data_IF_287472935350
#
_entry.id   IF_287472935350
#
_cell.length_a   1.000
_cell.length_b   1.000
_cell.length_c   1.000
_cell.angle_alpha   90.00
_cell.angle_beta   90.00
_cell.angle_gamma   90.00
#
_symmetry.space_group_name_H-M   'P 1'
#
loop_
_entity.id
_entity.type
_entity.pdbx_description
1 polymer ?
#
# COMPACT_ATOMS: atom_id res chain seq x y z
N UNK A 1 -11.66 -11.21 4.85
CA UNK A 1 -12.83 -11.30 4.32
C UNK A 1 -12.97 -10.54 3.10
N UNK A 2 -12.59 -9.34 3.45
CA UNK A 2 -13.17 -8.37 2.50
C UNK A 2 -11.71 -8.52 1.18
N UNK A 3 -10.66 -9.10 1.74
CA UNK A 3 -9.24 -8.63 0.74
C UNK A 3 -9.62 -9.68 0.02
N UNK A 4 -10.13 -10.98 0.41
CA UNK A 4 -10.30 -11.96 -0.84
C UNK A 4 -11.61 -11.83 -1.65
N UNK A 5 -12.32 -11.70 -1.07
CA UNK A 5 -13.39 -11.25 -2.38
C UNK A 5 -12.94 -10.20 -3.11
N UNK A 6 -12.18 -8.91 -2.72
CA UNK A 6 -11.63 -7.88 -3.16
C UNK A 6 -10.80 -8.71 -4.21
N UNK A 7 -9.62 -9.67 -3.56
CA UNK A 7 -9.11 -10.20 -4.57
C UNK A 7 -9.18 -10.79 -5.82
N UNK A 8 -10.68 -11.63 -5.40
CA UNK A 8 -11.36 -12.24 -6.38
C UNK A 8 -11.61 -10.86 -7.57
N UNK A 9 -12.40 -10.17 -6.87
CA UNK A 9 -13.33 -8.96 -8.29
C UNK A 9 -12.15 -8.40 -8.58
N UNK A 10 -11.06 -7.58 -8.51
CA UNK A 10 -10.18 -7.02 -9.06
C UNK A 10 -9.00 -7.59 -9.91
N UNK A 11 -9.27 -9.41 -9.60
CA UNK A 11 -8.53 -9.64 -10.66
C UNK A 11 -9.29 -10.26 -11.70
N UNK A 12 -10.45 -10.10 -11.88
CA UNK A 12 -11.65 -10.53 -12.68
C UNK A 12 -11.80 -8.78 -13.16
N UNK A 13 -11.14 -7.95 -12.76
CA UNK A 13 -11.53 -6.63 -13.79
C UNK A 13 -10.40 -6.11 -14.26
N UNK A 14 -10.21 -6.26 -15.60
CA UNK A 14 -8.68 -5.61 -15.95
C UNK A 14 -8.18 -4.40 -16.05
N UNK A 15 -9.72 -3.37 -16.00
CA UNK A 15 -9.60 -1.98 -15.71
C UNK A 15 -9.69 -1.45 -14.57
N UNK A 16 -10.09 -2.12 -13.41
CA UNK A 16 -10.11 -2.19 -11.94
C UNK A 16 -8.62 -2.56 -11.65
N UNK A 17 -7.83 -3.67 -11.95
CA UNK A 17 -6.69 -4.20 -11.81
C UNK A 17 -5.77 -3.20 -11.93
N UNK A 18 -5.30 -2.17 -13.63
CA UNK A 18 -5.17 -1.38 -13.74
C UNK A 18 -5.02 -0.50 -13.11
N UNK A 19 -6.01 0.17 -12.33
CA UNK A 19 -6.19 1.34 -11.66
C UNK A 19 -5.75 1.63 -10.46
N UNK A 20 -6.15 0.08 -9.86
CA UNK A 20 -4.91 0.32 -8.53
C UNK A 20 -3.40 0.08 -8.59
N UNK A 21 -3.04 -0.87 -10.07
CA UNK A 21 -1.70 -0.64 -10.30
C UNK A 21 -1.49 1.06 -9.70
N UNK A 22 -2.08 1.91 -10.94
CA UNK A 22 -2.05 3.28 -10.84
C UNK A 22 -1.97 4.02 -9.54
N UNK A 23 -3.25 3.85 -7.99
CA UNK A 23 -3.17 4.37 -6.79
C UNK A 23 -1.82 3.98 -6.29
N UNK A 24 -1.05 2.87 -6.71
CA UNK A 24 -0.06 2.31 -5.68
C UNK A 24 0.96 3.04 -6.12
N UNK A 25 1.22 3.08 -7.57
CA UNK A 25 2.38 4.31 -7.99
C UNK A 25 2.12 5.90 -7.30
N UNK A 26 0.90 5.89 -7.39
CA UNK A 26 0.77 7.67 -7.19
C UNK A 26 1.48 7.65 -5.59
N UNK A 27 0.87 6.17 -4.50
CA UNK A 27 1.42 6.09 -3.00
C UNK A 27 2.94 6.02 -3.02
N UNK A 28 3.40 5.67 -3.90
CA UNK A 28 5.05 5.41 -4.33
C UNK A 28 5.81 7.11 -4.40
N UNK A 29 4.92 7.70 -5.42
CA UNK A 29 5.38 8.89 -5.55
C UNK A 29 4.76 9.73 -4.51
N UNK A 30 4.21 9.82 -3.64
CA UNK A 30 4.15 10.37 -2.52
C UNK A 30 5.05 10.17 -1.52
N UNK A 31 5.45 8.86 -1.71
CA UNK A 31 6.78 8.14 -0.54
C UNK A 31 6.42 7.57 0.79
N UNK A 32 4.83 7.45 0.18
CA UNK A 32 4.07 6.59 1.31
C UNK A 32 4.74 5.35 1.50
N UNK A 33 5.78 4.90 0.91
CA UNK A 33 6.63 3.67 0.94
C UNK A 33 8.15 3.80 1.89
N UNK A 34 9.10 3.21 2.54
CA UNK A 34 10.05 2.86 2.60
C UNK A 34 10.63 1.63 1.57
N UNK A 35 11.15 2.98 0.50
CA UNK A 35 12.12 2.34 -0.82
C UNK A 35 13.08 2.48 -0.46
N UNK A 36 14.29 1.34 -1.44
CA UNK A 36 15.39 1.75 -1.82
C UNK A 36 15.65 2.46 -2.98
N UNK A 37 16.80 2.49 -3.11
CA UNK A 37 17.09 3.34 -4.93
C UNK A 37 16.58 1.80 -6.44
N UNK A 38 16.99 0.73 -5.74
CA UNK A 38 16.53 -0.34 -6.54
C UNK A 38 15.39 -0.79 -6.45
N UNK A 39 14.71 -0.52 -5.43
CA UNK A 39 13.02 -0.32 -5.38
C UNK A 39 12.37 0.74 -6.59
N UNK A 40 12.50 1.70 -6.48
CA UNK A 40 12.24 3.07 -6.76
C UNK A 40 12.73 2.34 -8.32
N UNK A 41 13.49 2.54 -8.57
CA UNK A 41 14.16 2.06 -10.26
C UNK A 41 12.93 1.25 -11.11
N UNK A 42 12.36 -0.37 -10.05
CA UNK A 42 11.87 -1.32 -9.85
C UNK A 42 10.21 -1.07 -10.29
N UNK A 43 9.54 0.05 -9.55
CA UNK A 43 8.47 0.88 -9.65
C UNK A 43 8.56 1.59 -10.74
N UNK A 44 9.31 2.29 -11.18
CA UNK A 44 9.37 3.00 -12.24
C UNK A 44 9.47 1.86 -13.91
N UNK A 45 10.20 1.06 -13.74
CA UNK A 45 9.95 -0.15 -14.86
C UNK A 45 8.52 -0.36 -14.54
N UNK A 46 8.14 -0.92 -13.76
CA UNK A 46 6.31 -1.17 -13.97
C UNK A 46 5.33 -0.10 -14.23
N UNK A 47 5.81 0.90 -14.11
CA UNK A 47 4.74 2.02 -14.63
C UNK A 47 5.20 2.40 -15.60
N UNK A 48 6.42 2.17 -16.46
CA UNK A 48 6.61 2.09 -17.96
C UNK A 48 6.23 1.03 -18.29
N UNK A 49 5.98 -0.01 -18.02
CA UNK A 49 5.11 -1.09 -18.77
C UNK A 49 4.07 -0.77 -18.25
N UNK A 50 3.01 -0.34 -17.53
CA UNK A 50 1.60 -0.03 -17.26
C UNK A 50 1.43 0.76 -18.59
N UNK A 51 2.02 2.07 -19.09
CA UNK A 51 1.58 3.01 -19.80
C UNK A 51 2.27 3.03 -20.76
N UNK A 52 3.14 2.58 -21.36
CA UNK A 52 4.17 2.83 -22.55
C UNK A 52 4.07 1.14 -23.32
N UNK A 53 3.16 0.04 -23.35
CA UNK A 53 3.76 -1.49 -23.25
C UNK A 53 4.13 -1.56 -24.61
N UNK A 54 3.50 -0.70 -26.02
CA UNK A 54 3.41 -0.73 -27.20
C UNK A 54 4.83 -0.20 -27.25
N UNK A 55 5.57 0.23 -26.79
CA UNK A 55 6.89 1.20 -27.23
C UNK A 55 7.96 0.46 -26.77
N UNK A 56 7.89 -0.42 -25.96
CA UNK A 56 9.21 -1.03 -24.76
C UNK A 56 10.28 -1.64 -25.71
N UNK A 57 9.57 -2.17 -27.15
CA UNK A 57 10.83 -2.75 -28.06
C UNK A 57 11.57 -1.53 -28.56
N UNK A 58 11.10 -0.38 -28.95
CA UNK A 58 11.48 0.16 -29.95
C UNK A 58 12.16 1.85 -29.20
N UNK A 59 12.21 1.44 -27.72
CA UNK A 59 12.91 2.87 -27.32
C UNK A 59 13.85 2.78 -25.98
N UNK A 60 14.46 1.74 -25.88
CA UNK A 60 14.88 1.40 -25.02
C UNK A 60 16.60 2.83 -24.74
N UNK A 61 16.99 2.79 -26.00
CA UNK A 61 18.08 3.79 -26.21
C UNK A 61 17.52 4.95 -26.02
N UNK A 62 15.93 6.08 -26.18
CA UNK A 62 15.99 6.83 -26.08
C UNK A 62 14.56 6.96 -24.69
N UNK A 63 14.82 5.87 -24.04
CA UNK A 63 14.31 6.07 -22.20
C UNK A 63 14.10 7.31 -21.97
N UNK A 64 13.38 8.41 -22.24
CA UNK A 64 13.36 9.82 -22.10
C UNK A 64 12.90 9.98 -20.28
N UNK A 65 14.09 10.32 -19.29
CA UNK A 65 14.05 10.37 -17.83
C UNK A 65 12.36 11.07 -17.50
N UNK A 66 11.72 12.14 -18.10
CA UNK A 66 10.62 12.78 -17.44
C UNK A 66 9.47 11.80 -17.82
N UNK A 67 9.33 10.41 -18.51
CA UNK A 67 8.82 9.32 -18.11
C UNK A 67 8.70 8.42 -16.99
N UNK A 68 9.81 8.04 -16.54
CA UNK A 68 10.36 7.53 -15.17
C UNK A 68 10.22 8.09 -14.33
N UNK A 69 10.77 9.55 -14.15
CA UNK A 69 10.43 10.10 -12.72
C UNK A 69 9.07 10.15 -12.15
N UNK A 70 8.24 10.38 -13.04
CA UNK A 70 6.92 10.41 -12.58
C UNK A 70 6.02 9.71 -11.46
N UNK A 71 6.67 8.59 -10.89
CA UNK A 71 6.64 7.87 -9.62
C UNK A 71 7.76 7.78 -8.63
N UNK A 72 8.77 8.74 -8.88
CA UNK A 72 9.66 9.03 -7.88
C UNK A 72 9.07 10.16 -7.15
N UNK A 73 9.58 10.06 -5.87
CA UNK A 73 9.42 11.36 -5.26
C UNK A 73 10.84 12.22 -5.46
N UNK A 74 10.71 13.63 -5.42
CA UNK A 74 11.72 14.77 -5.73
C UNK A 74 12.63 14.43 -5.19
N UNK A 75 12.56 14.54 -3.65
CA UNK A 75 13.81 14.45 -2.54
C UNK A 75 14.55 12.58 -2.98
N UNK A 76 14.04 11.74 -3.43
CA UNK A 76 14.85 10.70 -3.30
C UNK A 76 15.54 10.83 -5.24
N UNK A 77 14.91 11.46 -5.69
CA UNK A 77 15.74 11.85 -7.11
C UNK A 77 16.68 12.79 -7.46
N UNK A 78 16.61 13.81 -6.49
CA UNK A 78 17.61 14.47 -6.06
C UNK A 78 18.75 13.92 -5.64
N UNK A 79 19.09 12.46 -5.21
CA UNK A 79 19.78 11.49 -4.52
C UNK A 79 20.79 11.08 -5.34
N UNK A 80 20.97 10.99 -6.52
CA UNK A 80 21.12 10.13 -7.47
C UNK A 80 21.39 10.97 -8.78
N UNK A 81 22.39 10.66 -9.48
CA UNK A 81 22.57 11.59 -11.21
C UNK A 81 21.39 10.37 -12.25
N UNK A 82 21.07 11.60 -13.04
CA UNK A 82 19.95 11.24 -13.39
C UNK A 82 20.98 10.12 -14.63
N UNK A 83 22.05 10.05 -14.89
CA UNK A 83 22.79 9.08 -15.76
C UNK A 83 22.53 7.38 -14.91
N UNK A 84 22.39 7.37 -13.76
CA UNK A 84 21.93 6.64 -12.43
C UNK A 84 20.94 5.80 -12.81
N UNK A 85 19.89 6.41 -12.33
CA UNK A 85 18.50 6.69 -12.83
C UNK A 85 17.89 6.02 -13.84
N UNK A 86 18.65 6.42 -15.28
CA UNK A 86 18.48 6.06 -16.34
C UNK A 86 18.98 4.43 -16.93
N UNK A 87 20.24 4.35 -16.43
CA UNK A 87 21.05 3.05 -16.69
C UNK A 87 20.47 1.92 -15.62
N UNK A 88 19.89 2.46 -14.91
CA UNK A 88 19.48 1.07 -13.22
C UNK A 88 17.79 0.93 -13.65
N UNK A 89 16.97 1.52 -14.03
CA UNK A 89 16.05 1.56 -14.74
C UNK A 89 15.73 0.79 -15.76
N UNK A 90 16.46 0.94 -16.83
CA UNK A 90 17.04 0.49 -18.26
C UNK A 90 16.80 -1.00 -18.00
N UNK A 91 17.82 -1.24 -17.28
CA UNK A 91 17.98 -2.65 -16.50
C UNK A 91 17.18 -3.05 -16.14
N UNK A 92 15.86 -2.63 -15.32
CA UNK A 92 14.75 -3.44 -14.69
C UNK A 92 13.73 -3.45 -15.56
N UNK A 93 13.85 -2.71 -16.75
CA UNK A 93 12.73 -2.90 -18.04
C UNK A 93 13.41 -4.16 -18.78
N UNK A 94 14.39 -4.07 -18.86
CA UNK A 94 14.83 -5.35 -19.70
C UNK A 94 13.99 -6.43 -18.70
N UNK A 95 14.98 -6.62 -17.77
CA UNK A 95 14.59 -7.45 -17.64
C UNK A 95 13.80 -7.95 -17.08
N UNK A 96 12.73 -7.35 -16.07
CA UNK A 96 11.18 -6.96 -16.19
C UNK A 96 10.17 -7.66 -17.73
N UNK A 97 10.45 -7.15 -18.92
CA UNK A 97 9.99 -8.08 -19.97
C UNK A 97 10.34 -8.93 -20.32
N UNK A 98 11.39 -9.52 -19.75
CA UNK A 98 12.25 -11.33 -20.27
C UNK A 98 10.93 -11.92 -19.20
N UNK A 99 11.27 -11.29 -18.08
CA UNK A 99 10.24 -12.21 -17.00
C UNK A 99 8.75 -12.61 -17.22
N UNK A 100 7.91 -10.97 -17.68
CA UNK A 100 6.86 -11.20 -17.99
C UNK A 100 6.20 -11.78 -19.32
N UNK A 101 7.32 -11.80 -19.96
CA UNK A 101 7.24 -12.45 -21.61
C UNK A 101 7.41 -14.13 -20.68
N UNK A 102 8.12 -14.84 -19.90
CA UNK A 102 7.82 -16.31 -19.55
C UNK A 102 6.99 -16.38 -18.94
N UNK A 103 6.68 -15.48 -18.11
CA UNK A 103 4.77 -15.66 -17.23
C UNK A 103 3.82 -15.75 -18.39
N UNK A 104 3.81 -15.11 -19.29
CA UNK A 104 2.41 -14.75 -20.21
C UNK A 104 2.77 -16.10 -20.88
N UNK A 105 3.94 -16.31 -21.62
CA UNK A 105 3.67 -18.37 -22.07
C UNK A 105 3.49 -19.14 -21.66
N UNK A 106 4.15 -19.38 -20.27
CA UNK A 106 3.25 -20.32 -19.55
C UNK A 106 2.12 -20.41 -19.21
N UNK A 107 1.39 -19.15 -19.01
CA UNK A 107 0.11 -19.23 -18.89
C UNK A 107 -0.52 -19.40 -19.66
N UNK A 108 -0.45 -19.14 -21.09
CA UNK A 108 -0.60 -19.62 -22.43
C UNK A 108 -0.54 -21.15 -22.34
N UNK A 109 0.12 -21.66 -22.23
CA UNK A 109 0.60 -23.01 -22.24
C UNK A 109 -0.67 -23.85 -21.58
N UNK A 110 -0.73 -23.52 -20.25
CA UNK A 110 -1.23 -23.91 -18.84
C UNK A 110 -2.30 -23.96 -19.14
N UNK A 111 -3.30 -23.44 -20.23
CA UNK A 111 -4.70 -23.26 -20.17
C UNK A 111 -5.40 -22.68 -18.68
N UNK A 112 -5.02 -21.65 -17.93
CA UNK A 112 -4.80 -21.46 -16.65
C UNK A 112 -6.44 -20.89 -16.38
N UNK A 113 -6.79 -20.59 -17.41
CA UNK A 113 -8.51 -20.32 -16.95
C UNK A 113 -9.29 -21.00 -18.46
N UNK A 114 -10.22 -21.48 -17.98
CA UNK A 114 -11.95 -21.90 -18.84
C UNK A 114 -12.92 -21.03 -19.53
N UNK A 115 -12.46 -19.66 -18.95
CA UNK A 115 -13.39 -18.83 -19.17
C UNK A 115 -12.61 -17.89 -20.37
N UNK A 116 -13.24 -17.43 -21.78
CA UNK A 116 -12.46 -16.60 -22.73
C UNK A 116 -11.75 -15.47 -22.03
N UNK A 117 -12.68 -14.67 -21.78
CA UNK A 117 -12.09 -13.30 -21.01
C UNK A 117 -11.04 -13.42 -19.74
N UNK A 118 -11.08 -14.37 -19.53
CA UNK A 118 -9.41 -14.50 -18.16
C UNK A 118 -8.73 -14.68 -18.50
N UNK A 119 -8.39 -15.51 -20.08
CA UNK A 119 -7.06 -15.54 -20.41
C UNK A 119 -5.95 -14.62 -20.85
N UNK A 120 -7.15 -13.11 -21.07
CA UNK A 120 -6.38 -11.83 -21.22
C UNK A 120 -5.47 -11.64 -20.05
N UNK A 121 -5.65 -11.40 -18.79
CA UNK A 121 -4.97 -11.23 -17.69
C UNK A 121 -4.00 -11.43 -17.02
N UNK A 122 -3.99 -13.10 -17.73
CA UNK A 122 -2.50 -13.29 -17.06
C UNK A 122 -1.58 -13.80 -18.03
N UNK A 123 -1.92 -13.35 -19.17
CA UNK A 123 -1.01 -13.38 -20.54
C UNK A 123 -0.76 -11.63 -20.95
N UNK A 124 -1.30 -10.71 -21.21
CA UNK A 124 -0.98 -9.25 -20.98
C UNK A 124 0.02 -8.76 -20.28
N UNK A 125 0.67 -8.35 -20.61
CA UNK A 125 2.11 -7.73 -19.40
C UNK A 125 1.58 -6.67 -18.97
N UNK A 126 0.85 -5.71 -19.55
CA UNK A 126 0.14 -4.54 -18.39
C UNK A 126 -0.66 -4.80 -17.23
N UNK A 127 -1.47 -5.80 -17.18
CA UNK A 127 -2.25 -6.90 -16.21
C UNK A 127 -1.06 -7.39 -15.28
N UNK A 128 -0.15 -8.52 -15.91
CA UNK A 128 0.76 -9.12 -14.75
C UNK A 128 1.92 -7.83 -14.40
N UNK A 129 2.20 -6.70 -15.18
CA UNK A 129 2.61 -5.65 -14.43
C UNK A 129 1.79 -5.17 -12.77
N UNK A 130 0.55 -4.64 -13.51
CA UNK A 130 -0.43 -4.57 -11.97
C UNK A 130 -0.32 -5.40 -10.92
N UNK A 131 -0.46 -6.46 -11.74
CA UNK A 131 -0.74 -7.84 -10.28
C UNK A 131 0.63 -7.64 -9.56
N UNK A 132 2.22 -7.77 -10.20
CA UNK A 132 3.48 -7.19 -9.37
C UNK A 132 3.26 -6.00 -8.71
N UNK A 133 2.47 -4.78 -8.88
CA UNK A 133 2.95 -3.78 -8.12
C UNK A 133 1.64 -4.11 -6.60
N UNK A 134 0.65 -4.61 -6.95
CA UNK A 134 -0.46 -4.81 -6.20
C UNK A 134 0.40 -5.90 -4.98
N UNK A 135 1.04 -7.04 -5.33
CA UNK A 135 1.53 -7.78 -4.69
C UNK A 135 2.58 -7.56 -3.74
N UNK A 136 3.94 -6.55 -5.10
CA UNK A 136 4.53 -5.72 -3.89
C UNK A 136 4.35 -4.76 -2.58
N UNK A 137 3.22 -3.99 -3.08
CA UNK A 137 2.81 -3.26 -2.05
C UNK A 137 1.76 -3.99 -0.56
N UNK A 138 1.84 -4.76 -1.33
CA UNK A 138 1.10 -6.16 0.11
C UNK A 138 2.23 -6.40 0.87
N UNK A 139 3.67 -6.52 0.55
CA UNK A 139 4.53 -7.09 1.69
C UNK A 139 5.46 -5.55 2.23
N UNK A 140 4.43 -4.83 1.72
CA UNK A 140 4.81 -3.67 2.71
C UNK A 140 4.09 -3.24 3.71
N UNK A 141 4.59 -2.96 4.90
CA UNK A 141 3.46 -2.96 6.07
C UNK A 141 2.46 -1.70 5.46
N UNK A 142 2.77 -0.54 5.38
CA UNK A 142 2.19 0.65 4.87
C UNK A 142 1.97 0.37 3.82
N UNK A 143 1.31 -0.83 2.83
CA UNK A 143 0.71 -0.79 1.67
C UNK A 143 -1.15 -1.15 1.97
N UNK A 144 -1.61 -1.44 3.27
CA UNK A 144 -2.96 -1.78 3.27
C UNK A 144 -3.34 -0.29 4.65
N UNK A 145 -2.39 0.92 4.77
CA UNK A 145 -2.39 1.91 6.10
C UNK A 145 -2.97 3.23 5.15
N UNK A 146 -4.11 3.77 5.68
CA UNK A 146 -4.14 4.84 5.37
C UNK A 146 -2.40 5.80 6.22
N UNK A 147 -2.09 6.40 5.71
CA UNK A 147 -0.87 7.22 6.64
C UNK A 147 -0.94 8.68 6.79
N UNK A 148 -1.18 9.26 8.32
CA UNK A 148 -0.85 10.76 8.25
C UNK A 148 0.35 11.01 8.96
N UNK A 149 0.73 12.26 8.83
CA UNK A 149 2.11 12.81 9.34
C UNK A 149 1.00 13.76 10.65
N UNK A 150 1.70 13.48 11.83
CA UNK A 150 1.55 14.57 12.60
C UNK A 150 2.46 15.07 13.92
N UNK A 151 2.20 16.06 14.72
CA UNK A 151 3.17 16.68 15.49
C UNK A 151 2.59 16.41 16.74
N UNK A 152 3.27 15.35 17.41
CA UNK A 152 2.96 14.88 19.21
C UNK A 152 3.19 15.69 20.25
N UNK A 153 1.75 16.04 20.45
CA UNK A 153 2.20 17.28 21.93
C UNK A 153 3.36 16.44 23.01
N UNK A 154 3.55 17.78 23.53
CA UNK A 154 4.61 17.23 24.49
C UNK A 154 4.41 16.17 25.96
N UNK A 155 2.85 16.67 26.44
CA UNK A 155 2.78 15.47 27.03
C UNK A 155 2.16 14.20 26.61
N UNK A 156 2.30 13.81 25.50
CA UNK A 156 2.27 12.54 24.57
C UNK A 156 3.39 12.44 24.47
N UNK A 157 4.55 12.99 24.04
CA UNK A 157 6.23 13.11 24.00
C UNK A 157 6.51 12.11 25.60
N UNK A 158 5.85 13.27 26.65
CA UNK A 158 6.71 12.76 28.26
C UNK A 158 6.02 11.39 28.45
N UNK A 159 5.00 10.78 28.01
CA UNK A 159 4.50 9.93 28.42
C UNK A 159 4.99 8.79 28.20
N UNK A 160 5.32 8.79 26.60
CA UNK A 160 6.05 7.59 26.12
C UNK A 160 7.57 7.42 26.59
N UNK A 161 8.14 8.67 26.64
CA UNK A 161 9.15 8.53 27.56
C UNK A 161 9.44 7.79 28.75
N UNK A 162 8.35 8.52 29.91
CA UNK A 162 8.07 7.24 30.79
C UNK A 162 8.15 5.97 30.82
N UNK A 163 7.40 5.69 29.55
CA UNK A 163 7.00 3.84 29.02
C UNK A 163 8.25 3.36 28.47
N UNK A 164 9.39 4.01 27.84
CA UNK A 164 10.69 3.33 27.85
C UNK A 164 10.93 3.43 26.29
N UNK A 165 9.74 4.62 25.46
CA UNK A 165 9.84 4.63 24.55
C UNK A 165 10.06 5.49 23.78
N UNK A 166 11.05 6.37 23.08
CA UNK A 166 11.73 7.58 22.73
C UNK A 166 10.84 7.75 21.66
N UNK A 167 9.96 9.10 21.32
CA UNK A 167 8.97 9.64 20.46
C UNK A 167 9.22 11.01 20.01
N UNK A 168 9.64 11.06 18.41
CA UNK A 168 10.04 12.01 17.94
C UNK A 168 8.28 13.11 18.15
N UNK A 169 9.10 14.60 18.17
CA UNK A 169 8.24 15.59 18.17
C UNK A 169 6.86 15.65 16.67
N UNK A 170 7.87 14.93 15.51
CA UNK A 170 6.70 14.23 14.19
C UNK A 170 6.85 13.20 14.30
N UNK A 171 5.99 12.55 14.14
CA UNK A 171 5.49 11.13 13.70
C UNK A 171 3.87 10.85 12.74
N UNK A 172 4.35 9.43 11.93
CA UNK A 172 3.16 8.70 11.24
C UNK A 172 2.27 8.05 11.92
N UNK A 173 1.20 8.86 11.61
CA UNK A 173 -0.30 7.26 12.33
C UNK A 173 -0.32 6.70 10.98
N UNK A 174 -0.69 5.52 11.45
CA UNK A 174 -1.15 4.54 10.18
C UNK A 174 -2.49 3.86 10.75
N UNK A 175 -3.24 4.04 9.78
CA UNK A 175 -4.97 3.24 9.74
C UNK A 175 -4.83 2.16 9.02
N UNK A 176 -4.92 1.17 9.40
CA UNK A 176 -5.32 -0.11 8.35
C UNK A 176 -6.65 -0.21 8.96
N UNK A 177 -7.28 -1.36 8.21
CA UNK A 177 -8.81 -1.76 8.52
C UNK A 177 -8.73 -2.55 10.03
N UNK A 178 -7.81 -3.49 10.48
CA UNK A 178 -7.28 -4.39 11.65
C UNK A 178 -6.99 -2.96 12.69
N UNK A 179 -6.01 -2.25 12.53
CA UNK A 179 -5.56 -1.73 13.83
C UNK A 179 -4.83 -0.26 13.37
N UNK A 180 -4.60 0.49 14.35
CA UNK A 180 -4.00 1.60 14.49
C UNK A 180 -2.18 1.46 14.81
N UNK A 181 -1.60 2.10 13.79
CA UNK A 181 -0.27 2.16 14.06
C UNK A 181 0.31 3.35 14.12
N UNK A 182 1.48 3.28 15.41
CA UNK A 182 2.05 4.90 15.57
C UNK A 182 3.80 4.41 14.82
N UNK A 183 4.07 5.07 13.85
CA UNK A 183 5.22 5.18 12.71
C UNK A 183 5.85 6.20 12.58
N UNK A 184 7.71 5.78 13.06
CA UNK A 184 8.90 6.43 13.30
C UNK A 184 8.96 7.49 12.09
N UNK A 185 9.32 9.09 12.16
CA UNK A 185 9.24 10.08 10.77
C UNK A 185 10.55 9.59 9.62
N UNK A 186 11.18 8.98 9.69
CA UNK A 186 12.61 8.57 9.19
C UNK A 186 12.00 7.43 8.61
N UNK A 187 11.33 6.39 8.81
CA UNK A 187 11.90 5.02 7.82
C UNK A 187 10.16 4.41 7.70
N UNK A 188 8.74 5.13 8.73
CA UNK A 188 7.89 4.58 8.79
C UNK A 188 7.38 3.29 8.90
N UNK A 189 8.14 2.94 9.92
CA UNK A 189 8.54 1.88 10.71
C UNK A 189 7.66 2.10 11.82
N UNK A 190 6.92 0.69 12.00
CA UNK A 190 5.94 0.42 13.28
C UNK A 190 6.68 0.70 14.07
N UNK A 191 6.67 1.76 15.60
CA UNK A 191 7.04 0.75 16.86
C UNK A 191 5.48 0.55 18.01
N UNK A 192 4.64 0.86 17.32
CA UNK A 192 3.60 0.60 18.56
C UNK A 192 2.21 0.40 17.88
N UNK A 193 1.42 -0.63 17.89
CA UNK A 193 0.46 -0.70 17.28
C UNK A 193 -0.69 -1.47 18.34
N UNK A 194 -2.01 -0.99 17.96
CA UNK A 194 -3.09 -0.76 18.81
C UNK A 194 -4.78 -1.23 17.82
N UNK A 195 -5.29 -2.37 18.80
CA UNK A 195 -6.77 -2.23 18.00
C UNK A 195 -7.41 -1.36 18.25
N UNK A 196 -8.45 -1.48 16.98
CA UNK A 196 -9.55 -0.50 17.53
C UNK A 196 -10.57 -0.71 18.47
N UNK A 197 -10.71 -1.82 19.01
CA UNK A 197 -11.35 -2.16 20.71
C UNK A 197 -10.92 -1.63 22.03
N UNK A 198 -9.69 -1.02 21.44
CA UNK A 198 -9.16 -0.35 22.82
C UNK A 198 -9.02 1.24 22.75
N UNK A 199 -9.69 1.52 21.61
CA UNK A 199 -10.17 3.34 21.42
C UNK A 199 -11.27 3.23 22.38
N UNK A 200 -11.44 4.25 23.31
CA UNK A 200 -12.49 4.33 24.14
C UNK A 200 -13.51 5.88 23.61
N UNK A 201 -12.47 6.56 23.13
CA UNK A 201 -13.46 7.98 22.58
C UNK A 201 -12.24 8.34 21.61
N UNK A 202 -12.07 9.25 20.60
CA UNK A 202 -11.55 10.40 19.89
C UNK A 202 -12.27 11.32 19.97
N UNK A 203 -11.38 12.42 20.17
CA UNK A 203 -12.01 13.79 19.17
C UNK A 203 -11.18 14.63 18.14
N UNK A 204 -11.61 15.43 17.77
CA UNK A 204 -11.10 16.10 16.27
C UNK A 204 -11.70 17.70 16.63
N UNK A 205 -10.39 18.74 16.56
CA UNK A 205 -10.96 20.18 16.17
C UNK A 205 -9.67 20.49 15.24
N UNK A 206 -10.21 21.33 14.61
CA UNK A 206 -9.60 21.94 13.25
C UNK A 206 -7.88 21.27 13.01
N UNK A 207 -7.32 21.45 14.09
CA UNK A 207 -6.05 21.50 14.17
C UNK A 207 -5.36 20.49 15.33
N UNK A 208 -6.20 19.39 15.80
CA UNK A 208 -6.00 18.76 16.72
C UNK A 208 -6.74 17.68 17.12
N UNK A 209 -6.05 16.20 17.02
CA UNK A 209 -6.95 15.06 17.44
C UNK A 209 -6.20 14.66 18.71
N UNK A 210 -7.53 13.91 19.82
CA UNK A 210 -7.14 13.43 20.79
C UNK A 210 -8.05 11.97 20.94
N UNK A 211 -7.07 11.03 21.47
CA UNK A 211 -7.08 9.45 21.51
C UNK A 211 -7.14 9.40 22.48
N UNK A 212 -8.24 8.62 23.49
CA UNK A 212 -8.23 8.06 24.61
C UNK A 212 -8.24 6.45 24.12
N UNK A 213 -7.11 5.98 24.91
CA UNK A 213 -6.89 4.30 24.90
C UNK A 213 -7.13 3.17 26.01
N UNK A 214 -7.83 2.75 25.83
CA UNK A 214 -8.04 1.72 27.47
C UNK A 214 -6.76 1.86 28.47
N UNK A 215 -5.20 1.46 27.79
CA UNK A 215 -4.25 1.15 28.02
C UNK A 215 -3.36 2.10 28.27
N UNK A 216 -3.76 3.98 28.14
CA UNK A 216 -3.42 4.48 28.52
C UNK A 216 -4.00 5.50 29.70
N UNK A 217 -3.12 6.11 30.41
CA UNK A 217 -3.14 7.04 31.82
C UNK A 217 -4.12 8.25 31.00
N UNK A 218 -3.28 9.04 30.54
CA UNK A 218 -3.74 9.77 29.99
C UNK A 218 -4.00 10.22 28.26
N UNK A 219 -5.16 10.79 27.70
CA UNK A 219 -5.38 10.88 26.18
C UNK A 219 -4.33 11.33 25.50
N UNK A 220 -4.06 10.48 24.44
CA UNK A 220 -3.11 11.10 23.45
C UNK A 220 -3.00 12.07 22.80
N UNK A 221 -2.19 13.24 22.38
CA UNK A 221 -2.32 14.66 21.92
C UNK A 221 -1.86 14.46 20.40
N UNK A 222 -2.31 15.09 19.44
CA UNK A 222 -1.46 14.81 17.82
C UNK A 222 -1.93 16.61 17.42
N UNK A 223 -1.11 17.34 16.75
CA UNK A 223 -1.41 18.45 15.98
C UNK A 223 -1.67 17.96 14.57
N UNK A 224 -2.72 18.36 14.00
CA UNK A 224 -2.60 18.16 12.32
C UNK A 224 -3.83 18.48 11.93
N UNK A 225 -3.95 18.87 10.64
CA UNK A 225 -4.75 19.79 10.05
C UNK A 225 -5.99 18.53 9.27
N UNK A 226 -5.75 16.89 9.39
CA UNK A 226 -6.70 16.29 9.07
C UNK A 226 -7.28 15.53 10.54
N UNK A 227 -7.57 16.16 11.27
CA UNK A 227 -8.00 15.20 12.48
C UNK A 227 -9.55 14.99 12.03
N UNK A 228 -10.49 15.69 11.37
CA UNK A 228 -11.47 15.22 11.40
C UNK A 228 -11.29 13.95 9.81
N UNK A 229 -10.77 13.39 9.13
CA UNK A 229 -10.35 12.46 8.06
C UNK A 229 -10.09 11.35 8.57
N UNK A 230 -9.35 11.48 10.03
CA UNK A 230 -8.82 10.56 10.98
C UNK A 230 -9.50 10.24 12.05
N UNK A 231 -10.37 10.81 12.39
CA UNK A 231 -11.20 10.57 13.53
C UNK A 231 -12.46 9.75 12.41
N UNK A 232 -13.12 10.16 11.39
CA UNK A 232 -13.99 9.42 10.81
C UNK A 232 -13.55 8.11 9.99
N UNK A 233 -12.37 7.71 10.07
CA UNK A 233 -11.12 6.80 9.68
C UNK A 233 -11.71 5.30 10.50
N UNK A 234 -11.41 6.46 11.44
CA UNK A 234 -10.94 5.29 13.09
C UNK A 234 -12.55 5.09 13.16
N UNK A 235 -13.80 5.76 13.27
CA UNK A 235 -15.34 5.58 13.66
C UNK A 235 -15.89 4.23 12.60
N UNK A 236 -15.55 4.20 11.23
CA UNK A 236 -15.64 3.26 10.20
C UNK A 236 -14.90 1.97 10.37
N UNK A 237 -13.48 2.18 10.82
CA UNK A 237 -13.01 0.77 10.91
C UNK A 237 -13.37 0.29 12.47
N UNK A 238 -13.88 0.80 13.23
CA UNK A 238 -14.84 0.34 14.50
C UNK A 238 -16.33 -0.35 14.26
N UNK A 239 -17.01 0.50 13.54
CA UNK A 239 -17.80 0.12 12.84
C UNK A 239 -18.26 -1.28 11.75
N UNK A 240 -16.97 -1.90 11.17
CA UNK A 240 -16.96 -2.50 9.94
C UNK A 240 -16.42 -3.73 11.53
N UNK A 241 -15.34 -3.65 12.51
CA UNK A 241 -15.31 -4.33 13.33
C UNK A 241 -16.25 -5.08 14.07
N UNK A 242 -17.28 -4.05 14.51
CA UNK A 242 -18.68 -4.28 15.48
C UNK A 242 -19.25 -5.09 14.29
N UNK A 243 -19.73 -4.69 13.10
CA UNK A 243 -20.30 -5.56 12.02
C UNK A 243 -19.92 -7.05 12.16
N UNK A 244 -18.84 -7.05 11.67
CA UNK A 244 -18.41 -8.58 11.88
C UNK A 244 -18.24 -9.50 13.09
N UNK A 245 -18.37 -8.86 13.75
CA UNK A 245 -18.28 -9.34 15.21
C UNK A 245 -20.24 -10.33 15.52
N UNK A 246 -20.89 -9.01 15.42
CA UNK A 246 -22.10 -9.28 15.21
C UNK A 246 -22.82 -10.40 14.47
N UNK A 247 -22.66 -10.40 13.23
CA UNK A 247 -22.98 -11.06 11.79
C UNK A 247 -21.65 -12.56 12.03
N UNK A 248 -21.16 -12.68 12.86
CA UNK A 248 -20.24 -14.09 13.32
C UNK A 248 -19.92 -14.31 11.59
N UNK A 249 -18.81 -13.32 10.72
CA UNK A 249 -18.94 -14.09 9.84
C UNK A 249 -17.92 -14.66 9.23
N UNK A 250 -17.01 -14.49 10.27
CA UNK A 250 -15.53 -15.00 10.68
C UNK A 250 -15.78 -16.47 10.54
N UNK A 251 -17.23 -16.99 11.21
CA UNK A 251 -17.38 -18.60 11.57
C UNK A 251 -18.26 -18.87 10.13
N UNK A 252 -19.38 -17.93 9.49
CA UNK A 252 -19.96 -18.52 8.63
C UNK A 252 -19.47 -19.11 7.58
N UNK A 253 -17.92 -18.44 7.18
CA UNK A 253 -17.30 -18.85 5.51
C UNK A 253 -15.95 -19.30 6.13
N UNK A 254 -15.76 -19.61 7.29
CA UNK A 254 -14.51 -20.69 7.39
C UNK A 254 -15.15 -22.61 7.50
N UNK A 255 -16.77 -22.52 7.77
CA UNK A 255 -17.21 -23.79 7.63
C UNK A 255 -17.57 -24.35 5.82
N UNK A 256 -17.47 -23.22 5.27
CA UNK A 256 -18.08 -23.43 3.77
C UNK A 256 -16.73 -23.91 2.81
N UNK A 257 -15.09 -23.71 3.83
CA UNK A 257 -13.90 -24.41 2.94
C UNK A 257 -14.19 -25.89 2.65
N UNK A 258 -15.18 -26.26 3.55
CA UNK A 258 -15.30 -27.91 3.44
C UNK A 258 -16.13 -27.94 2.23
N UNK A 259 -17.16 -27.05 1.39
CA UNK A 259 -17.76 -27.87 0.32
C UNK A 259 -16.81 -27.28 -0.99
N UNK A 260 -16.14 -25.91 -1.10
CA UNK A 260 -15.44 -25.47 -2.16
C UNK A 260 -13.97 -26.76 -2.82
N UNK A 261 -13.83 -27.70 -1.69
CA UNK A 261 -12.79 -28.42 -1.97
C UNK A 261 -13.52 -29.85 -2.47
N UNK A 262 -14.85 -29.80 -2.66
CA UNK A 262 -15.31 -31.16 -3.70
C UNK A 262 -15.99 -30.55 -4.43
N UNK A 263 -15.98 -30.17 -5.75
CA UNK A 263 -16.19 -30.58 -6.80
C UNK A 263 -15.34 -30.56 -7.90
#
# INVERSE_FOLDING_TARGET
MPLQLEEFDYREDPTRLIYLGFSILDDVYEGKYYLGFKDYCLFAALYYHLKYQEKIEISLNTLQLDKIIKVIPQEVYSGKSDFEWKEFTKECIVSLNKELDRISQINKIEKLQKKENSQYKFTDKRCLAALIIINASQTFTQGSMAIFQVQTYEQTQTYFKQAGMEVHATMYLGFSAYKIYFLNPQKKLKFRELDYNKVNWVISYPNQIIFNFENFKEPLRFDTFQSYEIKLLVEQYKDIHKFNKEYNLENLFNNDKSQFIKN
#
